data_IF_964977001324
#
_entry.id   IF_964977001324
#
_cell.length_a   1.000
_cell.length_b   1.000
_cell.length_c   1.000
_cell.angle_alpha   90.00
_cell.angle_beta   90.00
_cell.angle_gamma   90.00
#
_symmetry.space_group_name_H-M   'P 1'
#
loop_
_entity.id
_entity.type
_entity.pdbx_description
1 polymer ?
#
# COMPACT_ATOMS: atom_id res chain seq x y z
N UNK A 1 20.82 7.48 12.81
CA UNK A 1 19.39 8.26 13.11
C UNK A 1 18.24 7.35 13.20
N UNK A 2 17.28 7.87 13.78
CA UNK A 2 16.07 6.72 14.07
C UNK A 2 15.32 7.29 12.24
N UNK A 3 14.65 6.26 12.21
CA UNK A 3 13.63 5.92 11.01
C UNK A 3 12.60 7.42 11.03
N UNK A 4 12.29 8.20 9.35
CA UNK A 4 11.26 8.81 9.48
C UNK A 4 9.95 8.22 10.72
N UNK A 5 9.35 6.64 10.09
CA UNK A 5 8.37 6.20 11.44
C UNK A 5 8.40 6.00 12.62
N UNK A 6 9.55 5.75 13.15
CA UNK A 6 10.08 5.86 14.13
C UNK A 6 9.14 7.14 15.28
N UNK A 7 10.09 8.36 14.24
CA UNK A 7 10.03 9.93 14.98
C UNK A 7 8.61 10.20 14.78
N UNK A 8 7.63 9.97 13.77
CA UNK A 8 6.06 10.01 13.46
C UNK A 8 5.20 9.82 14.55
N UNK A 9 5.36 8.22 15.25
CA UNK A 9 4.98 7.72 15.73
C UNK A 9 5.15 8.09 17.41
N UNK A 10 6.68 8.49 17.93
CA UNK A 10 6.74 9.34 18.85
C UNK A 10 6.10 10.54 19.11
N UNK A 11 6.12 11.24 17.85
CA UNK A 11 5.20 12.66 17.77
C UNK A 11 4.07 12.56 18.30
N UNK A 12 2.97 11.50 17.50
CA UNK A 12 1.86 11.12 18.09
C UNK A 12 1.67 10.81 19.19
N UNK A 13 2.45 9.95 20.00
CA UNK A 13 2.74 9.47 21.49
C UNK A 13 2.51 10.77 22.46
N UNK A 14 3.00 11.78 22.11
CA UNK A 14 3.13 13.04 22.12
C UNK A 14 2.15 13.95 22.16
N UNK A 15 1.06 13.25 22.09
CA UNK A 15 -0.51 14.73 21.11
C UNK A 15 -0.13 15.34 20.00
N UNK A 16 1.16 15.05 19.05
CA UNK A 16 0.21 15.88 17.80
C UNK A 16 -0.09 14.96 17.05
N UNK A 17 -1.23 15.43 16.15
CA UNK A 17 -1.96 14.85 15.06
C UNK A 17 -2.55 15.21 13.83
N UNK A 18 -2.79 14.41 13.32
CA UNK A 18 -2.39 14.51 11.95
C UNK A 18 -3.32 15.70 11.63
N UNK A 19 -2.78 16.64 10.44
CA UNK A 19 -3.30 17.80 9.83
C UNK A 19 -5.24 17.62 9.50
N UNK A 20 -5.38 16.39 9.01
CA UNK A 20 -6.71 16.06 8.12
C UNK A 20 -7.64 15.77 9.59
N UNK A 21 -7.34 15.40 10.74
CA UNK A 21 -8.30 15.25 11.71
C UNK A 21 -8.31 16.51 12.55
N UNK A 22 -7.29 17.10 12.62
CA UNK A 22 -7.75 18.68 13.50
C UNK A 22 -8.50 19.20 12.61
N UNK A 23 -8.02 19.44 11.41
CA UNK A 23 -9.13 20.04 10.09
C UNK A 23 -10.76 19.43 10.16
N UNK A 24 -11.31 17.74 10.87
CA UNK A 24 -12.37 17.53 10.93
C UNK A 24 -13.09 18.13 12.34
N UNK A 25 -12.37 18.42 13.01
CA UNK A 25 -12.67 18.58 14.72
C UNK A 25 -12.93 20.00 14.41
N UNK A 26 -11.83 21.25 13.62
CA UNK A 26 -12.31 22.05 13.61
C UNK A 26 -13.27 22.57 12.43
N UNK A 27 -13.85 21.89 12.02
CA UNK A 27 -15.38 21.60 10.56
C UNK A 27 -16.35 21.70 12.00
N UNK A 28 -16.23 20.46 12.65
CA UNK A 28 -17.29 20.40 13.64
C UNK A 28 -17.61 21.60 14.85
N UNK A 29 -16.25 22.29 15.03
CA UNK A 29 -16.30 23.51 15.53
C UNK A 29 -17.09 24.54 14.91
N UNK A 30 -16.84 24.57 13.74
CA UNK A 30 -17.66 25.68 12.84
C UNK A 30 -16.13 26.50 12.27
N UNK A 31 -14.98 26.35 12.90
CA UNK A 31 -13.64 27.15 12.90
C UNK A 31 -13.54 27.30 11.11
N UNK A 32 -13.58 26.22 10.59
CA UNK A 32 -13.19 25.74 8.91
C UNK A 32 -14.12 25.64 8.43
N UNK A 33 -14.19 25.39 6.67
CA UNK A 33 -14.76 24.32 6.17
C UNK A 33 -14.32 23.62 5.19
N UNK A 34 -14.92 22.22 4.89
CA UNK A 34 -14.37 20.96 4.39
C UNK A 34 -13.37 21.52 3.19
N UNK A 35 -13.85 22.03 2.61
CA UNK A 35 -13.27 23.09 0.83
C UNK A 35 -11.36 23.23 1.60
N UNK A 36 -11.56 23.94 2.64
CA UNK A 36 -10.55 24.66 3.30
C UNK A 36 -9.34 23.41 4.07
N UNK A 37 -9.98 22.34 4.43
CA UNK A 37 -9.39 21.08 4.47
C UNK A 37 -8.89 20.32 3.73
N UNK A 38 -9.51 20.41 2.27
CA UNK A 38 -9.22 19.58 1.99
C UNK A 38 -8.07 20.02 0.73
N UNK A 39 -7.78 20.89 0.64
CA UNK A 39 -6.97 21.93 0.10
C UNK A 39 -5.33 21.99 0.99
N UNK A 40 -5.70 22.05 2.18
CA UNK A 40 -4.17 21.71 3.12
C UNK A 40 -4.02 20.42 3.32
N UNK A 41 -4.56 19.55 2.84
CA UNK A 41 -4.53 18.11 3.12
C UNK A 41 -4.02 17.55 1.88
N UNK A 42 -2.83 17.26 2.24
CA UNK A 42 -2.39 15.69 1.15
C UNK A 42 -2.77 14.64 1.40
N UNK A 43 -3.66 13.99 0.57
CA UNK A 43 -3.93 12.82 0.48
C UNK A 43 -2.45 11.69 -0.02
N UNK A 44 -1.69 11.40 0.48
CA UNK A 44 -1.19 9.47 0.06
C UNK A 44 -1.80 8.54 0.22
N UNK A 45 -2.48 7.87 -0.91
CA UNK A 45 -3.00 6.84 -0.94
C UNK A 45 -1.82 5.59 -1.04
N UNK A 46 -1.47 5.42 0.55
CA UNK A 46 -0.99 3.95 0.53
C UNK A 46 -2.04 2.52 0.40
N UNK A 47 -1.88 2.32 -1.13
CA UNK A 47 -2.34 1.12 -1.60
C UNK A 47 -1.53 0.24 -0.80
N UNK A 48 -2.63 -0.60 0.21
CA UNK A 48 -1.69 -1.45 0.44
C UNK A 48 -2.24 -2.95 0.66
N UNK A 49 -1.51 -4.17 0.47
CA UNK A 49 -1.63 -5.56 0.36
C UNK A 49 -1.57 -6.10 1.30
N UNK A 50 -1.95 -7.44 1.56
CA UNK A 50 -1.71 -8.69 2.24
C UNK A 50 -0.71 -9.01 1.99
N UNK A 51 0.35 -10.14 2.23
CA UNK A 51 1.37 -10.56 0.92
C UNK A 51 1.24 -11.97 1.56
N UNK A 52 0.72 -12.41 0.13
CA UNK A 52 -0.05 -14.03 -0.24
C UNK A 52 1.40 -15.20 0.53
N UNK A 53 2.23 -15.02 1.08
CA UNK A 53 2.99 -15.54 1.81
C UNK A 53 3.50 -16.03 3.06
N UNK A 54 3.38 -14.84 3.41
CA UNK A 54 3.38 -14.52 5.25
C UNK A 54 2.25 -13.84 6.12
N UNK A 55 1.07 -13.23 5.08
CA UNK A 55 0.41 -12.59 5.90
C UNK A 55 0.34 -11.26 6.55
N UNK A 56 1.92 -10.16 6.19
CA UNK A 56 1.60 -9.10 6.99
C UNK A 56 1.06 -8.25 5.74
N UNK A 57 0.39 -7.25 6.34
CA UNK A 57 0.30 -6.07 5.45
C UNK A 57 1.60 -5.17 5.11
N UNK A 58 1.88 -5.18 3.27
CA UNK A 58 3.04 -4.68 2.77
C UNK A 58 2.22 -3.59 1.79
N UNK A 59 3.11 -2.37 1.79
CA UNK A 59 2.59 -1.76 0.44
C UNK A 59 2.68 -2.16 -1.09
N UNK A 60 2.21 -1.95 -1.94
CA UNK A 60 1.97 -2.04 -3.20
C UNK A 60 3.09 -1.68 -4.08
N UNK A 61 3.53 -0.23 -3.28
CA UNK A 61 4.82 0.57 -3.85
C UNK A 61 6.18 -0.59 -3.76
N UNK A 62 5.92 -1.72 -3.14
CA UNK A 62 7.74 -2.38 -2.60
C UNK A 62 7.23 -3.75 -3.93
N UNK A 63 8.43 -3.52 -4.09
CA UNK A 63 8.94 -5.04 -5.00
C UNK A 63 8.77 -6.41 -4.37
N UNK A 64 9.46 -6.09 -3.34
CA UNK A 64 9.06 -7.31 -2.85
C UNK A 64 8.89 -7.46 -1.23
N UNK A 65 8.24 -8.46 -0.44
CA UNK A 65 7.75 -8.51 0.91
C UNK A 65 9.46 -8.04 1.91
N UNK A 66 9.32 -6.99 2.51
CA UNK A 66 10.53 -6.82 3.05
C UNK A 66 10.55 -8.13 4.43
N UNK A 67 9.54 -8.47 4.77
CA UNK A 67 9.39 -9.26 5.70
C UNK A 67 9.61 -10.71 5.35
N UNK A 68 9.67 -11.08 4.36
CA UNK A 68 9.70 -12.47 3.71
C UNK A 68 10.06 -12.88 2.13
N UNK A 69 10.69 -11.46 1.78
CA UNK A 69 11.27 -11.43 0.35
C UNK A 69 10.52 -12.29 -0.94
N UNK A 70 8.71 -12.00 -0.49
CA UNK A 70 8.46 -13.20 -1.72
C UNK A 70 7.93 -11.35 -2.09
N UNK A 71 7.69 -11.84 -3.72
CA UNK A 71 7.39 -10.25 -4.49
C UNK A 71 6.30 -10.19 -4.49
N UNK A 72 5.73 -8.96 -4.34
CA UNK A 72 4.49 -8.25 -4.42
C UNK A 72 4.03 -8.21 -5.75
N UNK A 73 4.63 -7.58 -6.29
CA UNK A 73 3.76 -6.93 -7.98
C UNK A 73 4.83 -8.03 -9.00
N UNK A 74 4.17 -9.18 -9.63
CA UNK A 74 4.94 -9.96 -10.02
C UNK A 74 4.93 -9.55 -11.55
N UNK A 75 6.08 -10.13 -11.58
CA UNK A 75 7.29 -9.91 -13.72
C UNK A 75 7.24 -10.76 -14.40
N UNK A 76 7.53 -10.64 -15.59
CA UNK A 76 7.51 -11.82 -16.48
C UNK A 76 8.90 -11.91 -16.22
N UNK A 77 9.38 -13.49 -15.94
CA UNK A 77 10.63 -13.89 -15.88
C UNK A 77 11.88 -13.62 -17.15
N UNK A 78 10.87 -13.75 -18.76
CA UNK A 78 11.24 -13.50 -19.82
C UNK A 78 12.42 -11.80 -19.96
N UNK A 79 10.94 -10.97 -19.61
CA UNK A 79 11.34 -9.71 -19.92
C UNK A 79 11.70 -8.67 -18.92
N UNK A 80 11.42 -8.94 -17.35
CA UNK A 80 11.25 -7.80 -16.32
C UNK A 80 10.38 -7.61 -16.47
N UNK A 81 9.57 -6.82 -16.89
CA UNK A 81 8.36 -6.24 -16.80
C UNK A 81 7.12 -6.74 -15.74
N UNK A 82 7.03 -5.44 -15.14
CA UNK A 82 5.65 -5.84 -14.43
C UNK A 82 4.13 -6.02 -14.87
N UNK A 83 3.56 -6.82 -15.00
CA UNK A 83 2.47 -7.81 -15.17
C UNK A 83 1.45 -8.22 -13.96
N UNK A 84 0.34 -7.95 -14.38
CA UNK A 84 -0.74 -8.37 -13.39
C UNK A 84 -0.93 -9.30 -13.23
N UNK A 85 -1.51 -10.17 -11.77
CA UNK A 85 -1.48 -11.64 -11.61
C UNK A 85 -2.27 -12.51 -12.26
N UNK A 86 -3.75 -12.04 -13.02
CA UNK A 86 -4.39 -12.39 -13.69
C UNK A 86 -4.15 -12.88 -15.25
N UNK A 87 -3.39 -12.05 -15.17
CA UNK A 87 -2.32 -12.36 -16.80
C UNK A 87 -1.87 -13.33 -17.17
N UNK A 88 -2.59 -14.51 -17.94
CA UNK A 88 -1.63 -15.29 -18.49
C UNK A 88 -0.51 -15.42 -20.32
N UNK A 89 -0.62 -14.54 -20.77
CA UNK A 89 0.49 -14.23 -21.09
C UNK A 89 1.01 -12.65 -21.66
N UNK A 90 2.60 -12.59 -21.33
CA UNK A 90 3.03 -11.17 -21.24
C UNK A 90 2.40 -10.28 -22.47
N UNK A 91 2.00 -9.41 -22.09
CA UNK A 91 1.61 -8.23 -23.56
C UNK A 91 2.99 -7.72 -24.38
N UNK A 92 3.86 -7.44 -23.50
CA UNK A 92 5.17 -7.16 -23.85
C UNK A 92 5.96 -7.71 -24.66
N UNK A 93 5.97 -9.49 -24.23
CA UNK A 93 7.15 -10.17 -24.64
C UNK A 93 6.52 -11.68 -25.44
N UNK A 94 5.21 -11.72 -25.14
CA UNK A 94 4.33 -12.78 -25.56
C UNK A 94 4.95 -14.15 -24.89
N UNK A 95 5.41 -14.12 -23.79
CA UNK A 95 6.00 -15.25 -23.14
C UNK A 95 4.46 -15.39 -22.76
N UNK A 96 4.78 -16.87 -22.00
CA UNK A 96 3.57 -17.63 -21.08
C UNK A 96 4.15 -16.97 -19.69
N UNK A 97 2.92 -16.54 -19.09
CA UNK A 97 3.29 -16.18 -16.97
C UNK A 97 2.50 -17.49 -16.51
N UNK A 98 3.77 -17.37 -15.76
CA UNK A 98 3.69 -18.81 -14.63
C UNK A 98 2.38 -18.09 -13.86
N UNK A 99 1.48 -18.59 -13.32
CA UNK A 99 0.14 -18.60 -12.56
C UNK A 99 0.73 -18.77 -11.22
N UNK A 100 1.11 -17.33 -10.79
CA UNK A 100 1.87 -16.97 -9.10
C UNK A 100 0.45 -16.91 -8.37
N UNK A 101 -0.59 -18.18 -7.96
CA UNK A 101 -1.19 -17.66 -6.73
C UNK A 101 -3.00 -17.76 -6.94
N UNK A 102 -3.35 -19.01 -7.36
CA UNK A 102 -4.27 -19.46 -6.93
C UNK A 102 -4.55 -20.25 -5.41
N UNK A 103 -5.31 -20.16 -4.83
CA UNK A 103 -4.83 -19.99 -3.27
C UNK A 103 -7.37 -20.48 -2.87
N UNK A 104 -7.19 -21.60 -3.17
CA UNK A 104 -8.64 -21.68 -2.77
C UNK A 104 -8.98 -23.25 -2.82
N UNK A 105 -8.26 -23.97 -1.34
CA UNK A 105 -8.90 -24.82 -1.16
C UNK A 105 -10.41 -24.49 0.29
N UNK A 106 -11.36 -25.04 -1.41
CA UNK A 106 -12.34 -25.01 -0.56
C UNK A 106 -12.76 -26.58 -0.32
N UNK A 107 -13.53 -26.82 1.24
CA UNK A 107 -13.70 -28.09 1.36
C UNK A 107 -15.24 -28.06 1.13
N UNK A 108 -15.45 -29.44 0.66
CA UNK A 108 -16.81 -29.73 0.35
C UNK A 108 -17.65 -30.06 2.17
#
# INVERSE_FOLDING_TARGET
GASADTLREAAMATGMTKLGVSGLRKIREGITTIDEVLRAVHQKEELTTICSRCGKAVSLDFKECPFCKYPIVPNCESCGRIVQPDWIVCPYCRNDLKENGKGDNLPE
#
